data_IF_912494842823
#
_entry.id   IF_912494842823
#
_cell.length_a   1.000
_cell.length_b   1.000
_cell.length_c   1.000
_cell.angle_alpha   90.00
_cell.angle_beta   90.00
_cell.angle_gamma   90.00
#
_symmetry.space_group_name_H-M   'P 1'
#
loop_
_entity.id
_entity.type
_entity.pdbx_description
1 polymer ?
#
# COMPACT_ATOMS: atom_id res chain seq x y z
N UNK A 1 33.38 30.78 -10.52
CA UNK A 1 31.80 31.56 -9.91
C UNK A 1 31.29 30.99 -8.92
N UNK A 2 31.08 32.13 -7.70
CA UNK A 2 30.61 31.69 -6.60
C UNK A 2 29.03 31.68 -7.04
N UNK A 3 27.92 30.77 -6.24
CA UNK A 3 26.64 31.07 -6.53
C UNK A 3 26.11 31.07 -5.30
N UNK A 4 25.88 31.50 -4.34
CA UNK A 4 25.26 31.64 -3.21
C UNK A 4 23.77 30.74 -3.66
N UNK A 5 23.49 29.99 -2.75
CA UNK A 5 22.69 28.70 -2.06
C UNK A 5 22.10 28.83 -0.78
N UNK A 6 21.11 28.59 -0.54
CA UNK A 6 20.05 28.33 0.74
C UNK A 6 19.45 27.07 0.85
N UNK A 7 19.78 26.37 2.28
CA UNK A 7 19.46 25.40 2.67
C UNK A 7 18.03 25.46 3.64
N UNK A 8 16.56 25.15 3.29
CA UNK A 8 15.38 25.18 3.96
C UNK A 8 15.39 24.02 4.53
N UNK A 9 14.87 24.86 5.62
CA UNK A 9 14.56 23.57 7.13
C UNK A 9 13.22 22.74 6.36
N UNK A 10 13.77 21.22 6.52
CA UNK A 10 12.51 20.28 6.18
C UNK A 10 11.49 20.27 7.00
N UNK A 11 10.10 20.01 7.06
CA UNK A 11 9.26 20.01 7.83
C UNK A 11 9.05 19.11 8.96
N UNK A 12 8.82 19.46 10.12
CA UNK A 12 8.47 18.34 11.11
C UNK A 12 7.26 17.67 10.54
N UNK A 13 7.25 16.21 10.99
CA UNK A 13 5.86 15.28 10.84
C UNK A 13 5.22 14.68 11.63
N UNK A 14 3.92 15.00 11.51
CA UNK A 14 3.46 14.66 12.84
C UNK A 14 2.76 12.89 12.33
N UNK A 15 3.07 12.34 13.65
CA UNK A 15 1.85 11.04 13.35
C UNK A 15 1.28 11.07 14.21
N UNK A 16 0.63 9.40 14.35
CA UNK A 16 -0.91 9.05 14.86
C UNK A 16 -0.61 8.74 15.88
N UNK A 17 -1.95 9.22 17.20
CA UNK A 17 -1.77 8.39 18.53
C UNK A 17 -1.42 7.31 18.62
N UNK A 18 -0.80 6.80 19.84
CA UNK A 18 0.03 5.38 19.93
C UNK A 18 1.44 5.29 19.32
N UNK A 19 1.69 6.75 18.51
CA UNK A 19 3.06 6.24 17.92
C UNK A 19 4.17 6.34 19.40
N UNK A 20 5.46 5.79 19.42
CA UNK A 20 6.34 6.26 20.66
C UNK A 20 7.24 7.60 19.91
N UNK A 21 6.91 7.99 19.17
CA UNK A 21 7.84 9.01 18.52
C UNK A 21 6.71 9.75 17.62
N UNK A 22 5.57 10.65 18.35
CA UNK A 22 4.44 11.31 17.84
C UNK A 22 5.02 12.39 16.48
N UNK A 23 6.16 12.99 16.42
CA UNK A 23 6.92 13.65 15.90
C UNK A 23 7.80 13.19 14.78
N UNK A 24 8.16 13.53 13.78
CA UNK A 24 9.78 13.22 12.88
C UNK A 24 10.29 14.47 12.01
N UNK A 25 11.69 15.00 12.57
CA UNK A 25 12.10 15.76 11.73
C UNK A 25 13.01 15.18 10.26
N UNK A 26 12.74 15.34 9.89
CA UNK A 26 13.45 14.40 8.49
C UNK A 26 14.46 15.00 8.10
N UNK A 27 15.86 14.65 8.27
CA UNK A 27 17.32 14.54 8.38
C UNK A 27 17.54 14.44 6.78
N UNK A 28 18.55 15.07 5.84
CA UNK A 28 18.32 14.85 4.27
C UNK A 28 18.24 13.89 3.09
N UNK A 29 16.46 14.82 3.62
CA UNK A 29 15.08 14.10 2.86
C UNK A 29 14.72 12.84 3.60
N UNK A 30 15.38 12.02 4.16
CA UNK A 30 14.93 10.90 4.90
C UNK A 30 14.60 10.94 6.56
N UNK A 31 13.31 10.00 6.45
CA UNK A 31 13.56 9.17 7.77
C UNK A 31 12.65 7.93 7.72
N UNK A 32 12.42 6.75 9.42
CA UNK A 32 12.08 5.93 9.23
C UNK A 32 10.48 5.66 9.48
N UNK A 33 9.60 4.89 9.23
CA UNK A 33 8.40 4.19 10.05
C UNK A 33 8.79 3.65 11.64
N UNK A 34 9.62 3.45 11.67
CA UNK A 34 9.37 2.85 13.14
C UNK A 34 9.14 3.53 14.14
N UNK A 35 8.56 2.79 15.00
CA UNK A 35 7.84 3.51 16.37
C UNK A 35 6.72 4.34 16.18
N UNK A 36 6.17 4.31 14.72
CA UNK A 36 5.19 5.49 14.17
C UNK A 36 3.91 4.59 13.65
N UNK A 37 2.81 5.46 14.00
CA UNK A 37 1.36 4.62 13.38
C UNK A 37 1.01 6.19 12.64
N UNK A 38 0.35 5.47 11.81
CA UNK A 38 -1.02 6.45 11.10
C UNK A 38 -1.50 7.44 11.60
N UNK A 39 -1.37 8.30 10.98
CA UNK A 39 -2.19 9.82 11.63
C UNK A 39 -3.80 9.37 11.58
N UNK A 40 -4.33 8.57 10.21
CA UNK A 40 -5.35 8.31 10.47
C UNK A 40 -5.35 7.02 9.25
N UNK A 41 -5.19 5.85 10.65
CA UNK A 41 -4.91 4.58 10.13
C UNK A 41 -6.41 3.91 9.40
N UNK A 42 -6.75 3.20 8.25
CA UNK A 42 -7.73 2.51 7.74
C UNK A 42 -7.95 1.20 8.30
N UNK A 43 -8.44 0.21 8.48
CA UNK A 43 -8.69 -0.95 8.57
C UNK A 43 -8.44 -1.40 7.28
N UNK A 44 -7.85 -2.33 7.07
CA UNK A 44 -7.83 -3.79 6.19
C UNK A 44 -8.69 -4.73 6.39
N UNK A 45 -10.10 -4.56 6.18
CA UNK A 45 -11.19 -5.11 6.76
C UNK A 45 -10.90 -6.62 5.50
N UNK A 46 -12.37 -6.95 4.89
CA UNK A 46 -11.85 -8.51 4.17
C UNK A 46 -11.40 -8.44 2.93
N UNK A 47 -10.29 -9.04 3.23
CA UNK A 47 -9.12 -8.80 1.90
C UNK A 47 -8.70 -10.61 1.05
N UNK A 48 -8.33 -10.58 -0.48
CA UNK A 48 -8.00 -11.77 -0.94
C UNK A 48 -6.42 -11.65 -1.26
N UNK A 49 -6.01 -12.77 -1.61
CA UNK A 49 -4.60 -12.71 -2.20
C UNK A 49 -4.25 -13.56 -3.60
N UNK A 50 -4.27 -12.70 -4.99
CA UNK A 50 -4.31 -13.64 -5.97
C UNK A 50 -2.92 -13.71 -6.48
N UNK A 51 -2.52 -14.79 -6.80
CA UNK A 51 -0.83 -15.35 -6.80
C UNK A 51 -0.66 -15.63 -8.17
N UNK A 52 -0.58 -14.70 -9.69
CA UNK A 52 -0.33 -15.08 -10.87
C UNK A 52 0.85 -16.01 -11.34
N UNK A 53 1.10 -16.91 -10.76
CA UNK A 53 2.13 -17.93 -10.68
C UNK A 53 2.48 -19.30 -10.35
N UNK A 54 2.95 -20.23 -10.89
CA UNK A 54 2.66 -21.80 -10.26
C UNK A 54 3.32 -21.84 -9.43
N UNK A 55 2.35 -22.85 -8.12
CA UNK A 55 2.85 -23.31 -6.91
C UNK A 55 4.75 -23.43 -6.84
N UNK A 56 5.08 -24.30 -7.21
CA UNK A 56 6.31 -24.73 -7.58
C UNK A 56 7.48 -23.32 -7.63
N UNK A 57 7.12 -22.21 -8.32
CA UNK A 57 7.66 -21.36 -8.27
C UNK A 57 6.99 -20.17 -6.74
N UNK A 58 6.04 -20.30 -6.49
CA UNK A 58 6.20 -19.69 -4.87
C UNK A 58 5.16 -20.59 -4.43
N UNK A 59 5.77 -20.89 -3.11
CA UNK A 59 4.96 -22.36 -2.20
C UNK A 59 3.36 -21.55 -1.43
N UNK A 60 2.78 -22.48 -1.12
CA UNK A 60 1.46 -21.89 -0.16
C UNK A 60 1.96 -21.57 1.03
N UNK A 61 3.53 -21.74 1.57
CA UNK A 61 4.25 -21.09 2.87
C UNK A 61 4.86 -20.06 2.63
N UNK A 62 5.06 -19.89 0.93
CA UNK A 62 5.73 -18.73 0.86
C UNK A 62 4.38 -17.66 1.10
N UNK A 63 3.26 -18.00 0.63
CA UNK A 63 2.15 -17.41 0.58
C UNK A 63 1.84 -16.89 1.61
N UNK A 64 1.84 -17.90 2.90
CA UNK A 64 1.64 -17.41 4.33
C UNK A 64 2.60 -17.03 5.04
N UNK A 65 3.39 -17.19 4.60
CA UNK A 65 4.56 -16.64 5.24
C UNK A 65 4.46 -14.46 4.70
N UNK A 66 4.18 -14.57 3.09
CA UNK A 66 4.42 -12.92 2.93
C UNK A 66 2.60 -12.31 3.75
N UNK A 67 1.38 -13.33 3.85
CA UNK A 67 0.29 -12.72 3.94
C UNK A 67 0.42 -12.19 5.85
N UNK A 68 1.22 -13.09 6.41
CA UNK A 68 1.77 -12.62 7.56
C UNK A 68 2.77 -11.21 7.89
N UNK A 69 3.71 -11.28 7.14
CA UNK A 69 4.58 -10.07 7.11
C UNK A 69 3.53 -8.64 6.46
N UNK A 70 2.88 -8.96 5.66
CA UNK A 70 1.95 -7.69 5.04
C UNK A 70 1.37 -7.11 6.43
N UNK A 71 0.47 -8.32 6.99
CA UNK A 71 -0.61 -8.55 8.45
C UNK A 71 0.33 -7.67 9.35
N UNK A 72 1.43 -8.36 9.58
CA UNK A 72 2.34 -7.63 10.66
C UNK A 72 2.93 -6.19 10.51
N UNK A 73 3.30 -6.34 8.93
CA UNK A 73 3.82 -4.26 8.55
C UNK A 73 2.26 -3.34 8.70
N UNK A 74 1.15 -3.62 8.68
CA UNK A 74 -0.19 -3.12 8.85
C UNK A 74 0.13 -2.50 10.19
N UNK A 75 -0.39 -3.65 11.06
CA UNK A 75 -0.34 -3.52 12.51
C UNK A 75 0.28 -2.27 13.12
N UNK A 76 1.94 -3.25 12.58
CA UNK A 76 3.13 -1.99 13.64
C UNK A 76 2.83 -0.64 12.92
N UNK A 77 2.28 -0.10 11.97
CA UNK A 77 1.96 1.19 11.70
C UNK A 77 0.57 1.80 11.93
N UNK A 78 -0.06 1.14 12.87
CA UNK A 78 -1.95 0.83 13.18
C UNK A 78 -2.82 0.85 12.77
N UNK A 79 -2.88 -0.02 11.29
CA UNK A 79 -3.68 0.12 10.89
C UNK A 79 -4.39 -1.40 11.65
N UNK A 80 -5.82 -1.78 11.81
CA UNK A 80 -6.44 -2.68 12.01
C UNK A 80 -6.72 -3.85 11.11
N UNK A 81 -6.18 -4.91 11.41
CA UNK A 81 -6.45 -6.10 10.27
C UNK A 81 -7.64 -7.08 10.95
N UNK A 82 -8.61 -7.33 10.73
CA UNK A 82 -9.18 -7.95 11.11
C UNK A 82 -9.24 -9.59 10.48
N UNK A 83 -9.04 -9.69 9.10
CA UNK A 83 -9.09 -10.69 8.66
C UNK A 83 -7.40 -11.28 8.41
N UNK A 84 -6.83 -12.29 9.43
CA UNK A 84 -5.25 -12.33 9.27
C UNK A 84 -5.35 -13.51 9.03
N UNK A 85 -5.97 -14.26 8.00
CA UNK A 85 -5.86 -15.53 7.16
C UNK A 85 -6.74 -15.29 5.82
N UNK A 86 -6.39 -14.22 4.84
CA UNK A 86 -7.46 -14.39 4.23
C UNK A 86 -7.09 -15.17 3.01
N UNK A 87 -7.87 -15.61 2.27
CA UNK A 87 -8.32 -16.89 1.26
C UNK A 87 -6.99 -16.27 0.26
N UNK A 88 -6.26 -17.16 -0.46
CA UNK A 88 -5.21 -16.90 -1.49
C UNK A 88 -5.41 -17.94 -2.36
N UNK A 89 -5.14 -17.53 -3.62
CA UNK A 89 -5.45 -18.30 -5.07
C UNK A 89 -4.01 -18.10 -5.85
N UNK A 90 -4.15 -19.04 -6.97
CA UNK A 90 -3.38 -19.30 -7.83
C UNK A 90 -3.92 -19.42 -9.16
N UNK A 91 -2.97 -18.62 -10.06
CA UNK A 91 -3.83 -18.41 -11.48
C UNK A 91 -2.90 -17.78 -12.02
N UNK A 92 -2.99 -18.42 -13.44
CA UNK A 92 -2.21 -18.02 -14.44
C UNK A 92 -1.83 -16.81 -14.76
N UNK A 93 -0.74 -16.25 -14.95
CA UNK A 93 -0.42 -14.76 -15.21
C UNK A 93 -0.62 -14.69 -16.62
N UNK A 94 -0.84 -15.57 -17.83
CA UNK A 94 -1.37 -15.62 -19.01
C UNK A 94 -2.84 -15.67 -19.08
N UNK A 95 -3.43 -16.11 -18.40
CA UNK A 95 -5.08 -15.59 -18.48
C UNK A 95 -5.52 -14.26 -18.12
N UNK A 96 -6.76 -14.00 -18.83
CA UNK A 96 -7.59 -13.15 -18.76
C UNK A 96 -7.70 -12.47 -16.67
N UNK A 97 -7.02 -11.61 -17.02
CA UNK A 97 -6.79 -11.25 -15.15
C UNK A 97 -8.09 -10.85 -14.98
N UNK A 98 -9.37 -10.20 -15.52
CA UNK A 98 -10.33 -9.54 -15.08
C UNK A 98 -11.01 -10.78 -14.80
N UNK A 99 -11.63 -11.91 -15.38
CA UNK A 99 -11.87 -13.43 -14.83
C UNK A 99 -11.58 -13.94 -14.24
N UNK A 100 -9.94 -13.64 -14.11
CA UNK A 100 -8.98 -14.64 -12.57
C UNK A 100 -9.29 -13.77 -11.33
N UNK A 101 -9.61 -12.22 -11.93
CA UNK A 101 -9.95 -11.90 -10.78
C UNK A 101 -11.81 -11.66 -9.68
N UNK A 102 -12.27 -11.82 -10.62
CA UNK A 102 -13.72 -11.98 -10.67
C UNK A 102 -13.57 -13.80 -10.15
N UNK A 103 -13.29 -14.29 -10.53
CA UNK A 103 -12.89 -16.31 -10.29
C UNK A 103 -12.45 -16.32 -8.97
N UNK A 104 -11.43 -15.39 -8.60
CA UNK A 104 -10.86 -15.07 -7.04
C UNK A 104 -11.83 -14.97 -6.08
N UNK A 105 -13.00 -13.56 -6.67
CA UNK A 105 -14.15 -13.16 -5.92
C UNK A 105 -14.81 -13.99 -5.72
N UNK A 106 -15.75 -14.59 -6.62
CA UNK A 106 -16.25 -15.62 -6.47
C UNK A 106 -15.88 -16.94 -5.40
N UNK A 107 -15.27 -17.56 -5.67
CA UNK A 107 -14.43 -18.23 -4.77
C UNK A 107 -14.52 -18.17 -3.40
N UNK A 108 -14.46 -16.82 -3.09
CA UNK A 108 -14.47 -16.48 -1.63
C UNK A 108 -15.21 -16.09 -1.07
N UNK A 109 -16.40 -15.55 -2.48
CA UNK A 109 -17.79 -16.02 -1.54
C UNK A 109 -18.45 -17.09 -1.18
N UNK A 110 -18.24 -18.00 -2.08
CA UNK A 110 -18.68 -19.39 -1.90
C UNK A 110 -17.93 -19.76 -0.66
N UNK A 111 -16.60 -20.10 -0.53
CA UNK A 111 -15.47 -20.58 0.99
C UNK A 111 -15.93 -19.78 2.19
N UNK A 112 -15.96 -18.63 1.96
CA UNK A 112 -16.06 -17.68 3.13
C UNK A 112 -17.19 -17.13 3.52
N UNK A 113 -18.14 -17.11 2.64
CA UNK A 113 -19.23 -15.92 2.97
C UNK A 113 -19.21 -14.28 3.19
N UNK A 114 -18.20 -14.01 2.58
CA UNK A 114 -17.54 -12.74 2.68
C UNK A 114 -17.25 -12.37 1.05
N UNK A 115 -17.80 -10.76 0.77
CA UNK A 115 -17.07 -9.96 -0.69
C UNK A 115 -15.64 -9.39 0.17
N UNK A 116 -14.26 -9.37 -0.88
CA UNK A 116 -13.36 -8.74 -0.43
C UNK A 116 -13.66 -6.91 -0.96
N UNK A 117 -13.01 -6.34 0.28
CA UNK A 117 -12.91 -4.96 -0.39
C UNK A 117 -11.85 -4.34 -0.86
N UNK A 118 -10.58 -5.54 -0.07
CA UNK A 118 -9.34 -5.10 -0.99
C UNK A 118 -8.94 -6.91 -1.58
N UNK A 119 -7.65 -6.66 -2.92
CA UNK A 119 -7.14 -7.33 -3.38
C UNK A 119 -5.16 -7.13 -3.42
N UNK A 120 -4.79 -8.24 -2.83
CA UNK A 120 -3.11 -7.94 -3.14
C UNK A 120 -2.81 -9.27 -4.24
N UNK A 121 -2.17 -9.08 -5.23
CA UNK A 121 -2.25 -9.10 -6.40
C UNK A 121 -0.29 -9.61 -6.02
N UNK A 122 0.01 -10.88 -5.93
CA UNK A 122 1.60 -11.71 -6.36
C UNK A 122 1.65 -11.81 -7.83
N UNK A 123 2.72 -10.86 -8.27
CA UNK A 123 3.08 -10.98 -10.01
C UNK A 123 4.65 -11.33 -9.47
N UNK A 124 5.11 -12.41 -11.00
CA UNK A 124 6.62 -12.31 -11.09
C UNK A 124 7.41 -11.44 -11.00
N UNK A 125 8.73 -11.85 -10.79
CA UNK A 125 9.61 -10.71 -11.26
C UNK A 125 9.99 -10.61 -12.73
N UNK A 126 10.17 -9.25 -13.55
CA UNK A 126 10.54 -8.97 -15.03
C UNK A 126 9.08 -7.89 -15.48
N UNK A 127 9.19 -8.16 -16.52
CA UNK A 127 8.89 -6.77 -17.65
C UNK A 127 7.15 -7.48 -18.19
N UNK A 128 6.50 -8.05 -17.12
CA UNK A 128 5.14 -8.10 -17.27
C UNK A 128 4.15 -6.81 -16.98
N UNK A 129 4.72 -5.99 -17.69
CA UNK A 129 3.92 -4.76 -18.05
C UNK A 129 2.82 -4.77 -18.35
N UNK A 130 2.34 -6.01 -19.04
CA UNK A 130 0.95 -5.95 -18.93
C UNK A 130 0.19 -6.66 -17.97
N UNK A 131 0.54 -7.31 -17.49
CA UNK A 131 -0.07 -8.10 -16.08
C UNK A 131 -0.57 -6.75 -14.95
N UNK A 132 0.58 -6.14 -14.83
CA UNK A 132 0.00 -5.37 -13.83
C UNK A 132 -0.41 -4.17 -14.31
N UNK A 133 -0.25 -3.62 -15.49
CA UNK A 133 -1.87 -2.73 -16.25
C UNK A 133 -2.77 -3.13 -16.22
N UNK A 134 -2.94 -4.68 -16.65
CA UNK A 134 -4.35 -5.24 -16.51
C UNK A 134 -4.96 -5.47 -15.07
N UNK A 135 -4.06 -5.67 -13.84
CA UNK A 135 -4.57 -5.77 -12.84
C UNK A 135 -5.22 -4.61 -12.19
N UNK A 136 -4.31 -3.20 -12.89
CA UNK A 136 -4.66 -1.99 -12.64
C UNK A 136 -5.95 -1.54 -13.03
N UNK A 137 -6.25 -1.83 -14.08
CA UNK A 137 -7.32 -1.33 -15.11
C UNK A 137 -8.78 -1.91 -14.59
N UNK A 138 -8.52 -3.26 -14.13
CA UNK A 138 -9.72 -4.29 -13.46
C UNK A 138 -10.06 -3.30 -12.55
N UNK A 139 -8.74 -3.15 -11.57
CA UNK A 139 -9.41 -2.47 -10.42
C UNK A 139 -9.49 -1.57 -10.35
N UNK A 140 -9.41 -0.27 -11.04
CA UNK A 140 -9.29 0.91 -10.43
C UNK A 140 -10.43 1.45 -11.87
N UNK A 141 -10.74 0.94 -12.78
CA UNK A 141 -11.62 1.27 -13.98
C UNK A 141 -13.12 0.23 -13.70
N UNK A 142 -13.06 -0.82 -13.79
CA UNK A 142 -13.73 -1.94 -14.06
C UNK A 142 -14.70 -2.27 -13.24
N UNK A 143 -13.74 -2.35 -11.63
CA UNK A 143 -14.27 -3.44 -10.28
C UNK A 143 -14.64 -2.20 -9.47
N UNK A 144 -14.05 -1.12 -9.12
CA UNK A 144 -13.92 -0.31 -8.30
C UNK A 144 -13.43 -0.90 -6.67
N UNK A 145 -12.43 -1.62 -6.74
CA UNK A 145 -11.81 -2.67 -6.12
C UNK A 145 -10.44 -2.08 -5.58
N UNK A 146 -10.16 -1.24 -4.38
CA UNK A 146 -8.54 -1.15 -4.37
C UNK A 146 -7.69 -2.25 -4.18
N UNK A 147 -7.17 -2.11 -5.05
CA UNK A 147 -6.27 -3.24 -5.23
C UNK A 147 -4.62 -2.91 -5.05
N UNK A 148 -3.38 -3.59 -4.50
CA UNK A 148 -2.44 -3.88 -4.18
C UNK A 148 -1.35 -4.97 -4.89
N UNK A 149 -0.79 -4.42 -5.66
CA UNK A 149 0.78 -5.60 -6.29
C UNK A 149 1.91 -5.41 -5.88
N UNK A 150 2.87 -6.74 -5.44
CA UNK A 150 3.78 -7.25 -4.93
C UNK A 150 4.11 -8.00 -6.18
N UNK A 151 5.71 -7.48 -5.99
CA UNK A 151 6.18 -8.47 -6.70
C UNK A 151 7.02 -9.48 -5.84
N UNK A 152 6.87 -10.88 -6.61
CA UNK A 152 7.50 -12.04 -5.71
C UNK A 152 8.87 -12.26 -5.23
N UNK A 153 9.74 -11.34 -5.40
CA UNK A 153 11.51 -11.38 -5.48
C UNK A 153 11.24 -9.68 -4.05
N UNK A 154 10.74 -8.73 -4.01
CA UNK A 154 10.50 -8.31 -3.01
C UNK A 154 9.56 -9.06 -1.87
N UNK A 155 8.77 -9.78 -2.05
CA UNK A 155 7.53 -10.43 -1.16
C UNK A 155 8.78 -11.87 -0.16
N UNK A 156 9.91 -12.47 -1.19
CA UNK A 156 10.61 -13.14 -0.45
C UNK A 156 11.77 -12.72 0.12
N UNK A 157 11.95 -13.39 1.50
CA UNK A 157 12.89 -12.71 2.59
C UNK A 157 12.57 -10.94 2.90
N UNK A 158 11.11 -10.54 2.67
CA UNK A 158 11.11 -9.41 3.01
C UNK A 158 11.33 -8.92 4.84
N UNK A 159 11.88 -7.74 4.65
CA UNK A 159 12.38 -6.95 5.87
C UNK A 159 11.09 -6.52 6.16
N UNK A 160 11.06 -6.26 7.84
CA UNK A 160 9.53 -5.61 8.14
C UNK A 160 9.08 -4.25 7.92
N UNK A 161 10.36 -3.65 7.04
CA UNK A 161 10.55 -1.79 6.69
C UNK A 161 9.45 -2.24 4.94
N UNK A 162 10.01 -3.25 4.12
CA UNK A 162 9.04 -3.49 3.36
C UNK A 162 8.08 -3.49 3.43
N UNK A 163 7.42 -4.64 4.40
CA UNK A 163 5.89 -4.10 4.68
C UNK A 163 5.07 -3.16 5.44
N UNK A 164 6.35 -2.44 6.22
CA UNK A 164 5.61 -1.02 6.56
C UNK A 164 5.57 0.18 5.36
N UNK A 165 5.85 -0.10 4.30
CA UNK A 165 6.01 0.82 2.87
C UNK A 165 4.86 0.16 2.36
N UNK A 166 4.64 -0.90 2.12
CA UNK A 166 3.38 -1.67 1.53
C UNK A 166 2.73 -0.95 1.69
N UNK A 167 2.10 -1.03 3.69
CA UNK A 167 1.29 -0.29 4.30
C UNK A 167 0.94 1.10 3.78
N UNK A 168 1.87 1.56 3.36
CA UNK A 168 1.64 3.43 3.63
C UNK A 168 0.25 3.80 1.78
N UNK A 169 0.83 2.02 0.96
CA UNK A 169 -0.14 2.65 0.34
C UNK A 169 -1.41 1.24 -0.02
N UNK A 170 -1.44 1.39 0.93
CA UNK A 170 -2.43 0.58 1.20
C UNK A 170 -3.65 1.04 2.03
N UNK A 171 -3.01 1.94 3.38
CA UNK A 171 -3.98 2.85 3.94
C UNK A 171 -4.09 4.11 2.79
N UNK A 172 -3.30 4.90 1.94
CA UNK A 172 -3.75 6.17 1.03
C UNK A 172 -5.27 4.81 0.57
N UNK A 173 -4.88 4.49 -0.36
CA UNK A 173 -6.08 3.64 -1.41
C UNK A 173 -7.38 3.59 -0.53
N UNK A 174 -7.36 2.95 0.93
CA UNK A 174 -8.22 3.00 1.93
C UNK A 174 -9.15 4.48 2.02
N UNK A 175 -8.15 5.63 1.89
CA UNK A 175 -8.86 6.80 2.11
C UNK A 175 -8.14 7.26 3.30
N UNK A 176 -7.09 6.68 3.68
CA UNK A 176 -6.14 7.15 5.63
C UNK A 176 -5.13 8.03 4.44
N UNK A 177 -4.96 8.57 6.13
CA UNK A 177 -3.78 9.65 6.13
C UNK A 177 -2.68 9.19 6.74
N UNK A 178 -1.06 9.08 6.50
CA UNK A 178 -0.46 8.49 6.94
C UNK A 178 0.58 9.12 7.88
N UNK A 179 0.69 10.55 7.67
CA UNK A 179 1.71 11.55 8.06
C UNK A 179 0.60 13.14 7.91
N UNK A 180 1.00 14.36 8.64
CA UNK A 180 0.27 15.57 8.81
C UNK A 180 1.68 16.43 8.88
N UNK A 181 2.53 17.12 7.75
CA UNK A 181 3.50 18.17 8.03
C UNK A 181 2.78 19.31 8.68
N UNK A 182 4.04 20.05 9.50
CA UNK A 182 3.64 20.97 10.70
C UNK A 182 3.28 22.25 9.55
N UNK A 183 1.91 22.22 9.80
CA UNK A 183 1.18 23.68 9.17
C UNK A 183 2.27 24.96 9.69
N UNK A 184 2.63 25.21 10.08
CA UNK A 184 3.41 26.41 10.58
C UNK A 184 4.57 26.55 9.13
N UNK A 185 5.19 25.74 8.63
CA UNK A 185 5.82 26.00 7.44
C UNK A 185 5.68 25.99 6.59
N UNK A 186 4.14 26.35 6.34
CA UNK A 186 3.35 26.37 4.83
C UNK A 186 2.14 26.68 5.24
N UNK A 187 1.81 28.43 5.85
CA UNK A 187 1.24 29.59 6.18
C UNK A 187 0.52 29.66 5.38
N UNK A 188 0.38 29.86 4.45
CA UNK A 188 -0.48 29.91 2.72
C UNK A 188 -1.26 28.94 2.36
N UNK A 189 -0.87 28.05 2.45
CA UNK A 189 -1.66 26.51 2.41
C UNK A 189 -2.51 25.72 3.70
N UNK A 190 -1.96 26.32 4.71
CA UNK A 190 -2.71 26.19 5.87
C UNK A 190 -4.05 26.98 6.49
N UNK A 191 -3.89 28.16 5.81
CA UNK A 191 -4.93 28.59 6.55
C UNK A 191 -6.46 28.52 6.45
N UNK A 192 -7.00 27.88 7.66
CA UNK A 192 -8.79 27.50 7.71
C UNK A 192 -9.45 28.76 7.36
N UNK A 193 -9.14 30.13 7.06
CA UNK A 193 -10.12 31.16 6.30
C UNK A 193 -9.78 30.95 5.05
N UNK A 194 -8.50 30.83 4.71
CA UNK A 194 -8.44 30.79 2.73
C UNK A 194 -8.01 29.46 2.28
N UNK A 195 -9.13 28.30 2.47
CA UNK A 195 -9.00 27.37 1.53
C UNK A 195 -7.80 27.19 0.48
N UNK A 196 -7.04 26.32 0.31
CA UNK A 196 -6.11 26.49 -0.87
C UNK A 196 -6.27 24.95 -1.43
N UNK A 197 -6.30 24.80 -2.37
CA UNK A 197 -6.05 23.38 -3.53
C UNK A 197 -4.94 23.55 -4.06
N UNK A 198 -3.97 22.45 -3.72
CA UNK A 198 -2.84 22.19 -4.60
C UNK A 198 -3.28 21.13 -5.61
N UNK A 199 -2.46 21.69 -7.32
CA UNK A 199 -3.12 20.56 -8.34
C UNK A 199 -1.69 20.70 -8.81
N UNK A 200 -1.46 18.93 -9.13
CA UNK A 200 -0.44 18.71 -10.32
C UNK A 200 -1.12 17.86 -11.67
N UNK A 201 -0.37 18.40 -12.10
CA UNK A 201 -0.37 17.87 -14.02
C UNK A 201 0.72 17.88 -14.81
N UNK A 202 0.66 16.92 -15.39
CA UNK A 202 1.89 15.92 -16.04
C UNK A 202 1.31 15.30 -17.51
N UNK A 203 2.22 15.65 -18.51
CA UNK A 203 1.72 14.97 -19.70
C UNK A 203 3.01 14.49 -20.21
N UNK A 204 2.75 12.82 -20.44
CA UNK A 204 3.60 11.96 -21.09
C UNK A 204 3.51 11.36 -22.31
N UNK A 205 4.49 11.74 -23.00
CA UNK A 205 4.23 11.59 -24.89
C UNK A 205 5.14 10.54 -25.07
#
# INVERSE_FOLDING_TARGET
MEIPARMINAPELKYGPGSKQATVQPRDGAWTLVDKKFSKPMSLGTWIVVIFMPQNSFSPDDAKRTITGLVQGCEAVGMPVPEKQPLFVYKNPQSDVDQSLSDAVMQNRSERKTTPTFIVCILPDGSDTDLYTAVKHCGDIRRGVANQCLHVGKCRNARPQYWANVALKINAKLGGVNDIPDPKLAPIISDPRQPTIVMGADVWA
#
